data_IF_326743786994
#
_entry.id   IF_326743786994
#
_cell.length_a   1.000
_cell.length_b   1.000
_cell.length_c   1.000
_cell.angle_alpha   90.00
_cell.angle_beta   90.00
_cell.angle_gamma   90.00
#
_symmetry.space_group_name_H-M   'P 1'
#
loop_
_entity.id
_entity.type
_entity.pdbx_description
1 polymer ?
#
# COMPACT_ATOMS: atom_id res chain seq x y z
N UNK A 1 2.56 16.81 16.40
CA UNK A 1 2.87 15.54 17.57
C UNK A 1 2.47 16.13 19.19
N UNK A 2 2.37 17.13 19.36
CA UNK A 2 1.84 17.65 21.04
C UNK A 2 0.40 17.47 21.38
N UNK A 3 -0.13 17.20 20.87
CA UNK A 3 -1.43 16.60 21.44
C UNK A 3 -1.23 15.42 21.67
N UNK A 4 -1.13 14.04 21.02
CA UNK A 4 -0.83 12.56 20.81
C UNK A 4 0.27 12.46 22.30
N UNK A 5 1.41 13.45 22.27
CA UNK A 5 1.89 12.91 23.77
C UNK A 5 1.12 13.49 24.64
N UNK A 6 0.35 14.54 24.69
CA UNK A 6 -0.53 15.18 25.39
C UNK A 6 -1.78 14.29 26.04
N UNK A 7 -2.16 13.15 24.99
CA UNK A 7 -3.42 12.63 25.02
C UNK A 7 -2.60 10.98 25.76
N UNK A 8 -1.78 10.58 25.63
CA UNK A 8 -1.00 9.74 26.32
C UNK A 8 -0.59 9.72 27.62
N UNK A 9 -0.28 11.28 28.09
CA UNK A 9 0.16 11.77 29.66
C UNK A 9 -1.25 11.73 30.29
N UNK A 10 -2.29 12.19 29.69
CA UNK A 10 -3.57 12.03 30.03
C UNK A 10 -4.66 11.04 30.12
N UNK A 11 -4.06 10.37 29.06
CA UNK A 11 -5.13 8.67 29.05
C UNK A 11 -6.49 9.09 28.23
N UNK A 12 -5.89 10.29 27.63
CA UNK A 12 -6.84 10.74 26.20
C UNK A 12 -7.22 9.77 24.91
N UNK A 13 -8.04 9.76 24.60
CA UNK A 13 -7.83 8.56 23.51
C UNK A 13 -8.99 8.54 22.35
N UNK A 14 -9.20 10.39 22.08
CA UNK A 14 -9.84 11.40 20.97
C UNK A 14 -8.89 12.73 20.61
N UNK A 15 -8.48 12.84 19.76
CA UNK A 15 -7.98 13.96 19.08
C UNK A 15 -8.83 14.26 18.18
N UNK A 16 -9.55 15.41 18.54
CA UNK A 16 -10.36 16.08 17.20
C UNK A 16 -9.41 17.35 16.68
N UNK A 17 -9.13 17.36 15.58
CA UNK A 17 -8.48 18.51 14.43
C UNK A 17 -9.18 19.38 13.96
N UNK A 18 -9.54 20.89 14.60
CA UNK A 18 -9.92 22.01 14.48
C UNK A 18 -9.30 22.76 13.42
N UNK A 19 -9.06 22.27 12.31
CA UNK A 19 -8.26 22.93 11.18
C UNK A 19 -8.44 22.63 9.90
N UNK A 20 -8.00 23.80 9.29
CA UNK A 20 -8.86 23.25 7.23
C UNK A 20 -7.36 23.19 7.00
N UNK A 21 -6.88 23.03 5.93
CA UNK A 21 -4.98 23.29 5.07
C UNK A 21 -4.19 22.02 5.77
N UNK A 22 -3.14 23.22 6.18
CA UNK A 22 -1.83 22.32 6.14
C UNK A 22 -1.41 22.57 7.12
N UNK A 23 -0.70 21.26 8.10
CA UNK A 23 0.15 21.68 9.28
C UNK A 23 0.96 20.38 8.90
N UNK A 24 2.52 21.68 9.12
CA UNK A 24 3.56 20.74 8.77
C UNK A 24 3.92 19.93 10.30
N UNK A 25 3.86 18.57 10.09
CA UNK A 25 4.52 17.68 11.31
C UNK A 25 6.16 17.30 10.50
N UNK A 26 6.48 17.01 12.25
CA UNK A 26 7.66 16.11 12.40
C UNK A 26 6.96 14.43 12.72
N UNK A 27 8.00 13.96 12.25
CA UNK A 27 8.00 12.43 12.42
C UNK A 27 7.66 12.09 13.83
N UNK A 28 6.16 11.43 13.85
CA UNK A 28 5.61 11.37 15.18
C UNK A 28 5.53 10.07 15.87
N UNK A 29 5.76 9.66 17.54
CA UNK A 29 5.37 8.49 17.83
C UNK A 29 4.12 8.23 18.39
N UNK A 30 3.61 7.42 18.00
CA UNK A 30 1.78 7.13 18.65
C UNK A 30 2.22 5.82 19.76
N UNK A 31 2.55 6.29 21.06
CA UNK A 31 2.36 5.44 22.04
C UNK A 31 0.99 4.86 22.94
N UNK A 32 0.04 5.74 23.03
CA UNK A 32 -1.32 5.35 23.68
C UNK A 32 -1.55 4.09 23.19
N UNK A 33 -2.34 3.27 23.85
CA UNK A 33 -2.70 2.05 23.52
C UNK A 33 -3.73 2.04 22.80
N UNK A 34 -4.65 2.87 22.76
CA UNK A 34 -5.97 3.67 21.97
C UNK A 34 -6.10 4.63 21.47
N UNK A 35 -6.22 5.36 20.10
CA UNK A 35 -6.36 6.56 19.95
C UNK A 35 -7.22 6.89 18.71
N UNK A 36 -7.93 8.15 18.25
CA UNK A 36 -8.62 8.37 17.40
C UNK A 36 -7.62 9.75 16.67
N UNK A 37 -8.01 9.91 16.10
CA UNK A 37 -7.44 11.12 15.22
C UNK A 37 -8.60 11.40 14.45
N UNK A 38 -8.97 12.33 14.58
CA UNK A 38 -10.07 12.60 13.62
C UNK A 38 -10.55 14.01 13.02
N UNK A 39 -10.73 14.12 12.04
CA UNK A 39 -11.20 15.75 11.63
C UNK A 39 -12.40 16.04 12.52
N UNK A 40 -12.63 17.65 12.88
CA UNK A 40 -13.86 18.12 13.53
C UNK A 40 -14.36 17.89 12.28
N UNK A 41 -16.24 18.12 12.68
CA UNK A 41 -17.33 18.66 11.19
C UNK A 41 -16.99 19.73 10.69
N UNK A 42 -16.97 19.86 9.92
CA UNK A 42 -16.88 20.68 8.12
C UNK A 42 -15.19 21.06 8.13
N UNK A 43 -14.24 20.62 8.60
CA UNK A 43 -12.67 20.82 8.98
C UNK A 43 -12.28 20.00 7.83
N UNK A 44 -11.18 20.00 7.08
CA UNK A 44 -10.31 19.30 6.11
C UNK A 44 -8.95 19.32 6.51
N UNK A 45 -8.15 18.79 7.54
CA UNK A 45 -6.48 18.84 8.20
C UNK A 45 -5.97 17.53 7.04
N UNK A 46 -5.12 18.71 6.75
CA UNK A 46 -3.98 18.17 6.52
C UNK A 46 -2.33 18.18 6.67
N UNK A 47 -1.99 16.63 7.22
CA UNK A 47 -1.23 16.60 7.94
C UNK A 47 0.10 16.41 7.31
N UNK A 48 1.06 17.35 7.02
CA UNK A 48 2.30 17.53 5.98
C UNK A 48 3.42 17.00 6.74
N UNK A 49 4.41 16.30 6.39
CA UNK A 49 6.07 15.82 6.73
C UNK A 49 7.02 15.64 5.56
N UNK A 50 7.41 17.00 6.33
CA UNK A 50 8.89 16.95 4.93
C UNK A 50 10.32 16.52 5.91
N UNK A 51 10.59 15.56 5.97
CA UNK A 51 11.60 15.13 6.28
C UNK A 51 12.65 15.62 5.35
N UNK A 52 13.64 15.66 6.25
CA UNK A 52 15.28 16.06 5.84
C UNK A 52 16.29 15.07 6.02
N UNK A 53 17.22 14.69 5.21
CA UNK A 53 18.16 13.95 5.38
C UNK A 53 19.09 13.54 6.59
N UNK A 54 18.99 14.67 7.01
CA UNK A 54 20.24 14.72 8.19
C UNK A 54 19.93 14.13 9.42
N UNK A 55 18.52 13.66 9.58
CA UNK A 55 18.20 12.80 10.89
C UNK A 55 18.67 11.64 11.00
N UNK A 56 17.99 11.16 11.81
CA UNK A 56 18.46 9.41 12.19
C UNK A 56 17.75 8.41 11.10
N UNK A 57 17.63 7.12 11.22
CA UNK A 57 16.89 6.65 10.55
C UNK A 57 15.59 6.10 11.13
N UNK A 58 15.26 6.64 12.52
CA UNK A 58 14.15 6.86 12.96
C UNK A 58 13.07 7.92 12.33
N UNK A 59 14.07 8.91 11.26
CA UNK A 59 13.11 10.08 10.89
C UNK A 59 13.06 9.76 9.69
N UNK A 60 12.86 8.90 9.01
CA UNK A 60 12.36 8.28 8.00
C UNK A 60 11.06 7.41 8.04
N UNK A 61 10.52 7.37 9.16
CA UNK A 61 9.29 6.49 9.33
C UNK A 61 8.42 7.84 10.06
N UNK A 62 7.35 8.77 9.20
CA UNK A 62 6.83 9.54 9.49
C UNK A 62 6.04 9.62 10.88
N UNK A 63 5.26 8.22 10.72
CA UNK A 63 4.07 7.65 12.08
C UNK A 63 4.39 6.32 12.65
N UNK A 64 4.95 6.40 13.72
CA UNK A 64 5.66 4.95 14.50
C UNK A 64 4.09 4.93 15.05
N UNK A 65 4.01 3.54 15.06
CA UNK A 65 3.17 2.91 16.06
C UNK A 65 3.68 1.81 16.91
N UNK A 66 3.87 2.74 18.19
CA UNK A 66 4.91 2.18 19.83
C UNK A 66 3.64 1.74 20.67
N UNK A 67 2.42 1.57 20.43
CA UNK A 67 0.90 1.11 20.81
C UNK A 67 1.24 -0.10 22.12
N UNK A 68 2.29 -0.57 22.89
CA UNK A 68 2.48 -1.69 23.14
C UNK A 68 1.99 -2.89 22.54
N UNK A 69 1.79 -3.56 23.15
CA UNK A 69 0.66 -5.34 23.00
C UNK A 69 -0.52 -4.87 23.10
N UNK A 70 -1.18 -5.12 21.43
CA UNK A 70 -2.58 -4.43 21.36
C UNK A 70 -3.17 -3.16 21.61
N UNK A 71 -2.06 -2.24 21.08
CA UNK A 71 -2.19 -0.81 20.61
C UNK A 71 -3.35 -0.94 19.13
N UNK A 72 -4.30 0.26 19.42
CA UNK A 72 -5.63 0.18 18.06
C UNK A 72 -5.42 1.71 17.90
N UNK A 73 -5.03 2.26 16.60
CA UNK A 73 -4.97 3.47 15.99
C UNK A 73 -6.11 3.64 15.03
N UNK A 74 -6.65 4.97 15.14
CA UNK A 74 -7.99 5.02 13.94
C UNK A 74 -7.50 6.55 13.73
N UNK A 75 -7.38 6.48 12.60
CA UNK A 75 -7.80 8.41 11.66
C UNK A 75 -8.71 7.83 10.82
N UNK A 76 -9.44 9.33 11.19
CA UNK A 76 -10.59 9.63 10.56
C UNK A 76 -10.70 10.94 9.85
N UNK A 77 -11.06 11.10 8.57
CA UNK A 77 -11.38 12.27 7.60
C UNK A 77 -10.05 13.29 7.43
N UNK A 78 -8.66 12.48 7.90
CA UNK A 78 -8.00 12.93 7.64
C UNK A 78 -6.82 12.81 6.19
N UNK A 79 -6.25 14.00 5.92
CA UNK A 79 -5.19 13.99 4.72
C UNK A 79 -3.66 13.91 5.46
N UNK A 80 -2.86 12.66 4.81
CA UNK A 80 -1.60 12.60 5.46
C UNK A 80 -0.55 12.58 4.28
N UNK A 81 0.06 13.78 4.37
CA UNK A 81 1.30 13.62 3.30
C UNK A 81 2.62 13.70 3.74
N UNK A 82 3.36 12.74 2.85
CA UNK A 82 4.46 12.72 2.76
C UNK A 82 5.65 13.34 1.61
N UNK A 83 6.08 14.45 1.94
CA UNK A 83 7.15 14.98 0.55
C UNK A 83 8.50 15.08 1.09
N UNK A 84 9.08 14.10 -0.03
CA UNK A 84 9.72 13.40 -0.26
C UNK A 84 11.30 14.42 -0.40
N UNK A 85 12.83 14.76 0.08
CA UNK A 85 13.63 15.19 0.03
C UNK A 85 14.08 15.09 -1.87
N UNK A 86 14.67 15.69 -2.13
CA UNK A 86 15.04 15.88 -3.91
C UNK A 86 16.18 15.21 -3.37
N UNK A 87 17.14 15.19 -2.44
CA UNK A 87 18.93 14.07 -2.85
C UNK A 87 18.49 12.84 -2.33
N UNK A 88 18.64 12.01 -3.37
CA UNK A 88 18.44 10.53 -3.35
C UNK A 88 18.67 9.45 -2.09
N UNK A 89 17.76 8.88 -1.50
CA UNK A 89 17.67 8.63 0.11
C UNK A 89 17.18 6.99 0.03
N UNK A 90 16.89 6.30 0.93
CA UNK A 90 15.91 4.76 0.49
C UNK A 90 15.32 5.02 2.26
N UNK A 91 14.42 3.97 2.19
CA UNK A 91 14.06 3.70 2.94
C UNK A 91 12.98 4.66 4.18
N UNK A 92 12.25 5.38 3.08
CA UNK A 92 11.08 6.21 3.93
C UNK A 92 9.69 5.57 3.94
N UNK A 93 8.76 5.65 4.84
CA UNK A 93 7.39 5.40 5.29
C UNK A 93 6.62 6.19 5.54
N UNK A 94 5.27 6.49 5.41
CA UNK A 94 4.36 7.68 5.86
C UNK A 94 3.99 6.33 7.45
N UNK A 95 3.70 5.11 7.02
CA UNK A 95 3.63 4.93 8.51
C UNK A 95 4.78 3.31 8.95
N UNK A 96 5.13 3.32 9.85
CA UNK A 96 5.82 2.12 10.41
C UNK A 96 4.92 1.31 11.56
N UNK A 97 4.79 0.15 11.34
CA UNK A 97 3.71 -0.61 12.39
C UNK A 97 4.38 -2.20 12.61
N UNK A 98 4.54 -1.72 14.14
CA UNK A 98 5.11 -2.48 14.76
C UNK A 98 4.24 -3.93 15.57
N UNK A 99 4.40 -4.86 15.76
CA UNK A 99 3.74 -6.19 15.66
C UNK A 99 2.67 -5.59 16.66
N UNK A 100 1.72 -6.84 16.48
CA UNK A 100 0.49 -6.64 17.47
C UNK A 100 -0.31 -5.35 17.21
N UNK A 101 -0.37 -4.63 16.48
CA UNK A 101 -0.64 -3.58 16.53
C UNK A 101 -1.99 -2.98 14.94
N UNK A 102 -3.18 -2.66 15.23
CA UNK A 102 -4.16 -2.71 14.76
C UNK A 102 -4.14 -0.81 13.84
N UNK A 103 -4.03 -0.71 12.59
CA UNK A 103 -3.90 0.47 12.29
C UNK A 103 -5.45 0.82 11.35
N UNK A 104 -6.59 1.42 12.01
CA UNK A 104 -7.56 1.77 10.59
C UNK A 104 -7.78 3.24 10.38
N UNK A 105 -7.87 3.10 9.01
CA UNK A 105 -8.10 4.26 8.06
C UNK A 105 -9.64 4.42 7.58
N UNK A 106 -10.34 5.30 7.84
CA UNK A 106 -11.43 6.20 7.61
C UNK A 106 -11.89 7.18 7.17
N UNK A 107 -12.41 6.95 5.23
CA UNK A 107 -12.39 8.31 4.86
C UNK A 107 -10.99 9.50 4.60
N UNK A 108 -10.22 8.55 4.68
CA UNK A 108 -8.71 9.54 4.50
C UNK A 108 -8.16 9.12 3.18
N UNK A 109 -6.97 10.13 3.41
CA UNK A 109 -6.14 10.33 2.06
C UNK A 109 -4.67 9.99 2.72
N UNK A 110 -3.82 9.37 1.62
CA UNK A 110 -3.09 9.16 1.60
C UNK A 110 -2.11 9.92 0.70
N UNK A 111 -0.67 10.49 0.59
CA UNK A 111 -0.28 11.10 -0.84
C UNK A 111 1.25 10.80 0.10
N UNK A 112 1.90 10.72 -0.90
CA UNK A 112 3.60 10.47 -1.07
C UNK A 112 4.11 11.38 -2.31
N UNK A 113 4.70 12.32 -2.21
CA UNK A 113 5.06 12.94 -3.04
C UNK A 113 6.83 12.84 -3.21
N UNK A 114 7.48 12.12 -4.18
CA UNK A 114 8.44 12.00 -5.00
C UNK A 114 8.45 12.54 -6.27
N UNK A 115 9.49 13.92 -6.27
CA UNK A 115 9.47 14.96 -6.87
C UNK A 115 10.94 15.15 -7.31
N UNK A 116 12.05 14.40 -7.78
CA UNK A 116 13.44 14.77 -8.08
C UNK A 116 13.38 15.98 -9.32
N UNK A 117 14.70 16.41 -9.24
CA UNK A 117 15.25 18.03 -9.76
C UNK A 117 14.35 17.82 -11.24
N UNK A 118 13.99 16.46 -11.86
CA UNK A 118 13.34 16.32 -13.58
C UNK A 118 11.95 16.05 -13.61
N UNK A 119 11.29 15.95 -12.68
CA UNK A 119 9.95 15.44 -12.49
C UNK A 119 10.10 13.67 -12.04
N UNK A 120 11.19 13.10 -11.83
CA UNK A 120 11.38 12.14 -11.62
C UNK A 120 11.76 11.58 -10.21
N UNK A 121 10.73 10.33 -9.90
CA UNK A 121 11.42 10.18 -8.53
C UNK A 121 12.31 9.26 -8.44
N UNK A 122 13.06 9.82 -7.37
CA UNK A 122 14.56 9.72 -6.83
C UNK A 122 14.88 8.80 -5.93
N UNK A 123 13.50 8.45 -4.77
CA UNK A 123 14.16 7.72 -3.70
C UNK A 123 13.81 6.10 -3.84
N UNK A 124 14.60 5.72 -3.05
CA UNK A 124 14.39 3.97 -3.80
C UNK A 124 13.49 3.51 -2.30
N UNK A 125 13.09 2.28 -1.98
CA UNK A 125 12.57 1.44 -1.03
C UNK A 125 11.28 2.32 -0.17
N UNK A 126 10.57 3.38 -0.59
CA UNK A 126 9.40 4.08 -0.22
C UNK A 126 8.54 3.51 -0.13
N UNK A 127 7.29 3.66 1.09
CA UNK A 127 6.43 2.53 1.37
C UNK A 127 5.10 3.50 2.09
N UNK A 128 4.04 3.48 2.21
CA UNK A 128 2.82 3.67 2.80
C UNK A 128 2.71 3.27 4.04
N UNK A 129 3.27 1.53 4.17
CA UNK A 129 3.03 0.98 5.04
C UNK A 129 4.18 -0.12 5.58
N UNK A 130 4.94 0.26 6.24
CA UNK A 130 6.19 -0.06 6.19
C UNK A 130 5.63 -1.33 7.83
N UNK A 131 5.65 -2.22 7.21
CA UNK A 131 6.11 -3.35 8.75
C UNK A 131 7.28 -3.67 9.50
N UNK A 132 7.63 -3.65 10.80
CA UNK A 132 8.73 -3.71 11.47
C UNK A 132 8.91 -5.32 11.82
N UNK A 133 10.56 -5.40 11.87
CA UNK A 133 10.38 -6.70 11.94
C UNK A 133 10.81 -6.68 13.66
N UNK A 134 10.38 -8.43 14.03
CA UNK A 134 10.17 -8.30 15.21
C UNK A 134 12.16 -7.83 16.24
N UNK A 135 11.58 -7.54 17.68
CA UNK A 135 12.96 -7.03 18.42
C UNK A 135 13.01 -8.39 19.04
N UNK A 136 14.39 -8.84 18.89
CA UNK A 136 14.99 -10.49 19.36
C UNK A 136 14.24 -10.41 21.09
N UNK A 137 14.09 -9.92 21.96
CA UNK A 137 13.94 -9.65 23.45
C UNK A 137 12.45 -10.24 23.02
N UNK A 138 11.34 -10.39 22.29
CA UNK A 138 10.38 -10.44 22.34
C UNK A 138 10.18 -11.86 21.72
N UNK A 139 10.73 -12.13 20.47
CA UNK A 139 10.76 -13.41 20.00
C UNK A 139 11.46 -14.58 20.98
N UNK A 140 12.47 -14.28 21.92
CA UNK A 140 13.10 -15.31 22.80
C UNK A 140 12.12 -15.51 24.14
N UNK A 141 11.09 -14.92 24.76
CA UNK A 141 9.86 -14.62 25.83
C UNK A 141 8.83 -15.54 24.88
N UNK A 142 8.78 -15.65 23.72
CA UNK A 142 7.48 -16.36 23.34
C UNK A 142 8.06 -17.89 22.64
N UNK A 143 8.97 -18.19 22.01
CA UNK A 143 9.66 -19.01 21.82
C UNK A 143 9.15 -20.16 23.47
N UNK A 144 9.34 -19.88 24.34
CA UNK A 144 8.75 -20.38 25.75
C UNK A 144 7.23 -20.54 26.16
N UNK A 145 6.38 -19.79 25.61
CA UNK A 145 4.66 -19.33 25.60
C UNK A 145 4.21 -20.23 24.00
N UNK A 146 4.92 -21.62 23.44
CA UNK A 146 4.63 -22.24 22.73
C UNK A 146 3.00 -22.63 22.29
N UNK A 147 2.17 -21.83 23.12
CA UNK A 147 0.43 -22.74 22.73
C UNK A 147 -0.37 -21.22 22.56
N UNK A 148 0.31 -19.89 22.43
CA UNK A 148 -0.73 -18.68 22.14
C UNK A 148 -0.40 -18.59 20.53
N UNK A 149 -1.92 -18.44 19.68
CA UNK A 149 -1.71 -17.73 18.59
C UNK A 149 -1.09 -16.72 18.94
N UNK A 150 -0.48 -16.29 17.71
CA UNK A 150 -0.17 -14.74 17.58
C UNK A 150 -0.80 -13.44 17.01
N UNK A 151 -1.67 -12.83 17.99
CA UNK A 151 -2.21 -11.94 16.93
C UNK A 151 -1.88 -11.26 15.49
N UNK A 152 -2.35 -11.40 14.16
CA UNK A 152 -1.88 -10.79 13.70
C UNK A 152 -1.66 -9.11 13.54
N UNK A 153 -0.99 -8.76 13.02
CA UNK A 153 -1.15 -6.73 12.31
C UNK A 153 -2.03 -6.65 11.80
N UNK A 154 -2.74 -5.74 12.26
CA UNK A 154 -4.14 -5.12 11.20
C UNK A 154 -3.94 -3.88 10.00
N UNK A 155 -3.88 -3.71 9.24
CA UNK A 155 -4.56 -2.72 8.53
C UNK A 155 -5.68 -2.64 8.14
N UNK A 156 -6.40 -1.50 7.96
CA UNK A 156 -7.99 -2.06 7.72
C UNK A 156 -8.37 -0.42 7.09
N UNK A 157 -8.56 -0.69 5.89
CA UNK A 157 -9.11 0.89 4.99
C UNK A 157 -10.42 0.76 4.32
N UNK A 158 -11.12 1.90 4.76
CA UNK A 158 -12.36 2.11 4.53
C UNK A 158 -12.69 3.51 3.95
N UNK A 159 -13.24 3.71 2.17
CA UNK A 159 -13.30 4.54 1.72
C UNK A 159 -11.91 5.81 1.55
N UNK A 160 -11.05 4.82 1.25
CA UNK A 160 -9.35 5.57 1.38
C UNK A 160 -9.24 5.56 0.07
N UNK A 161 -8.20 6.83 -0.30
CA UNK A 161 -7.51 7.08 -1.02
C UNK A 161 -5.90 6.86 -0.77
N UNK A 162 -4.95 5.89 -1.41
CA UNK A 162 -3.78 6.09 -1.30
C UNK A 162 -3.20 6.39 -2.55
N UNK A 163 -2.09 7.71 -3.00
CA UNK A 163 -1.66 8.13 -4.06
C UNK A 163 -0.26 8.25 -4.11
N UNK A 164 0.42 7.93 -4.83
CA UNK A 164 2.06 8.54 -5.16
C UNK A 164 2.89 7.72 -5.05
N UNK A 165 4.39 7.52 -4.70
CA UNK A 165 5.92 6.77 -5.59
C UNK A 165 6.06 5.91 -4.05
N UNK A 166 5.94 4.82 -4.77
CA UNK A 166 6.62 3.85 -3.34
C UNK A 166 5.67 2.76 -3.61
N UNK A 167 5.83 1.74 -2.89
CA UNK A 167 5.37 0.53 -2.68
C UNK A 167 4.24 0.73 -1.34
N UNK A 168 2.92 0.54 -1.63
CA UNK A 168 1.60 0.00 -0.46
C UNK A 168 2.45 -0.04 0.54
N UNK A 169 2.76 -1.60 0.81
CA UNK A 169 2.89 -2.24 2.13
C UNK A 169 4.44 -3.07 1.66
N UNK A 170 5.47 -2.68 2.78
CA UNK A 170 6.53 -3.44 2.47
C UNK A 170 6.95 -3.94 3.71
N UNK A 171 7.21 -5.26 3.96
CA UNK A 171 7.57 -6.18 4.46
C UNK A 171 9.14 -7.29 4.66
N UNK A 172 10.02 -6.14 5.57
CA UNK A 172 11.04 -6.40 5.36
C UNK A 172 11.53 -8.39 6.09
N UNK A 173 10.62 -8.74 7.07
CA UNK A 173 10.58 -9.73 7.68
C UNK A 173 9.31 -10.03 7.77
N UNK A 174 8.96 -11.02 6.90
CA UNK A 174 6.84 -11.62 7.20
C UNK A 174 6.93 -11.89 8.35
N UNK A 175 5.35 -11.23 8.38
CA UNK A 175 5.15 -11.58 10.03
C UNK A 175 3.47 -11.73 9.79
N UNK A 176 2.44 -12.30 10.50
CA UNK A 176 1.31 -12.33 9.91
C UNK A 176 0.66 -11.02 10.61
N UNK A 177 0.12 -11.05 8.67
CA UNK A 177 -0.73 -9.66 8.54
C UNK A 177 -2.11 -9.83 8.15
N UNK A 178 -2.85 -8.63 8.53
CA UNK A 178 -4.30 -9.31 8.06
C UNK A 178 -4.94 -7.95 7.26
N UNK A 179 -4.92 -7.42 6.34
CA UNK A 179 -4.89 -5.82 5.19
C UNK A 179 -6.29 -6.07 4.76
N UNK A 180 -7.24 -5.55 5.22
CA UNK A 180 -8.45 -5.30 4.64
C UNK A 180 -8.99 -4.16 3.94
N UNK A 181 -9.04 -3.77 2.89
CA UNK A 181 -9.44 -2.53 1.91
C UNK A 181 -10.81 -2.71 1.47
N UNK A 182 -11.91 -2.04 1.91
CA UNK A 182 -13.26 -1.63 1.63
C UNK A 182 -13.42 -0.14 0.70
N UNK A 183 -13.51 0.01 -0.41
CA UNK A 183 -13.92 0.90 -1.31
C UNK A 183 -12.85 2.02 -1.49
N UNK A 184 -11.66 1.81 -2.02
CA UNK A 184 -10.58 1.94 -2.12
C UNK A 184 -10.52 2.60 -3.78
N UNK A 185 -9.50 3.85 -3.37
CA UNK A 185 -8.68 4.22 -4.58
C UNK A 185 -7.22 4.13 -4.55
N UNK A 186 -6.27 3.10 -4.98
CA UNK A 186 -4.89 3.25 -4.69
C UNK A 186 -4.15 3.29 -6.14
N UNK A 187 -3.52 4.10 -6.20
CA UNK A 187 -2.42 4.78 -7.57
C UNK A 187 -1.07 4.65 -6.95
N UNK A 188 -0.21 3.79 -7.50
CA UNK A 188 1.52 3.87 -7.51
C UNK A 188 2.34 3.57 -8.06
N UNK A 189 3.63 4.14 -8.11
CA UNK A 189 4.66 3.75 -9.17
C UNK A 189 4.80 2.36 -9.17
N UNK A 190 4.66 1.67 -8.30
CA UNK A 190 5.42 0.13 -7.57
C UNK A 190 4.18 -0.98 -7.53
N UNK A 191 4.53 -1.40 -6.34
CA UNK A 191 3.45 -2.88 -6.39
C UNK A 191 2.31 -2.48 -4.76
N UNK A 192 1.05 -3.61 -4.68
CA UNK A 192 0.37 -3.72 -3.32
C UNK A 192 1.24 -3.51 -2.00
N UNK A 193 1.96 -4.80 -2.43
CA UNK A 193 2.88 -5.72 -1.48
C UNK A 193 4.15 -6.08 -1.99
N UNK A 194 5.15 -5.97 -0.77
CA UNK A 194 6.35 -6.65 -1.15
C UNK A 194 7.02 -7.28 0.37
N UNK A 195 7.35 -8.42 -0.16
CA UNK A 195 7.78 -9.12 1.48
C UNK A 195 9.31 -9.73 0.95
N UNK A 196 9.90 -9.65 2.16
CA UNK A 196 11.59 -10.63 2.08
C UNK A 196 11.78 -12.32 2.51
N UNK A 197 10.72 -12.62 2.94
CA UNK A 197 10.46 -13.96 3.35
C UNK A 197 10.40 -13.89 5.11
N UNK A 198 10.54 -14.52 5.73
CA UNK A 198 10.64 -15.28 7.29
C UNK A 198 11.59 -15.67 7.77
N UNK A 199 12.34 -15.13 8.84
CA UNK A 199 13.84 -16.01 9.81
C UNK A 199 13.24 -16.83 10.26
N UNK A 200 11.81 -17.32 10.78
CA UNK A 200 11.45 -18.28 11.75
C UNK A 200 10.36 -19.31 10.32
N UNK A 201 10.57 -20.19 11.37
CA UNK A 201 9.66 -21.41 10.67
C UNK A 201 7.70 -20.71 10.65
N UNK A 202 7.19 -20.81 10.22
CA UNK A 202 5.85 -20.90 10.11
C UNK A 202 5.57 -21.97 11.64
N UNK A 203 4.82 -21.88 12.82
CA UNK A 203 4.23 -22.63 13.09
C UNK A 203 2.62 -22.81 12.15
N UNK A 204 2.39 -24.52 12.45
CA UNK A 204 1.57 -24.90 11.41
C UNK A 204 -0.30 -23.98 11.39
N UNK A 205 0.22 -23.40 12.97
CA UNK A 205 -1.50 -23.04 13.24
C UNK A 205 -1.78 -20.89 13.16
N UNK A 206 -2.05 -20.56 12.47
CA UNK A 206 -2.30 -19.36 12.00
C UNK A 206 -1.79 -18.26 11.65
N UNK A 207 -0.69 -18.58 10.99
CA UNK A 207 0.36 -17.68 11.18
C UNK A 207 0.39 -17.35 9.06
N UNK A 208 -0.14 -16.12 8.68
CA UNK A 208 -0.76 -16.19 7.32
C UNK A 208 -0.58 -14.96 6.96
N UNK A 209 -0.71 -14.09 5.58
CA UNK A 209 -0.77 -13.34 5.08
C UNK A 209 -2.35 -13.25 4.57
N UNK A 210 -3.30 -12.54 5.28
CA UNK A 210 -4.80 -12.30 4.75
C UNK A 210 -5.38 -10.95 4.42
N UNK A 211 -5.08 -11.01 3.05
CA UNK A 211 -5.77 -10.27 2.28
C UNK A 211 -6.84 -10.18 1.71
N UNK A 212 -8.05 -8.92 2.24
CA UNK A 212 -8.87 -8.81 1.84
C UNK A 212 -9.45 -7.36 1.29
N UNK A 213 -9.67 -7.55 -0.16
CA UNK A 213 -9.85 -6.51 -1.49
C UNK A 213 -11.67 -6.41 -1.67
N UNK A 214 -12.42 -5.15 -1.44
CA UNK A 214 -13.48 -5.36 -2.02
C UNK A 214 -14.14 -3.88 -2.35
N UNK A 215 -14.29 -3.70 -3.48
CA UNK A 215 -14.53 -2.68 -4.25
C UNK A 215 -13.36 -1.65 -4.35
N UNK A 216 -12.35 -2.05 -4.53
CA UNK A 216 -10.83 -1.47 -4.74
C UNK A 216 -10.18 -1.29 -6.53
N UNK A 217 -10.16 0.46 -6.67
CA UNK A 217 -9.46 0.48 -7.78
C UNK A 217 -7.67 0.53 -7.68
N UNK A 218 -7.05 -0.44 -8.11
CA UNK A 218 -5.55 -0.37 -7.86
C UNK A 218 -5.09 -0.15 -9.36
N UNK A 219 -4.27 0.82 -9.48
CA UNK A 219 -3.11 1.02 -10.02
C UNK A 219 -1.83 0.84 -9.73
N UNK A 220 -1.82 -0.56 -10.11
CA UNK A 220 -0.10 -1.11 -9.04
C UNK A 220 0.87 -1.76 -10.57
N UNK A 221 1.50 -0.65 -11.32
CA UNK A 221 1.82 -1.31 -12.33
C UNK A 221 3.28 -2.02 -12.22
N UNK A 222 3.74 -2.58 -10.94
CA UNK A 222 4.39 -3.63 -10.97
C UNK A 222 3.87 -4.87 -10.02
N UNK A 223 2.52 -4.96 -10.19
CA UNK A 223 1.63 -6.17 -9.47
C UNK A 223 1.16 -6.27 -8.46
N UNK A 224 0.63 -7.32 -7.84
CA UNK A 224 -0.32 -6.99 -6.38
C UNK A 224 0.73 -7.75 -5.15
N UNK A 225 1.30 -8.70 -5.44
CA UNK A 225 2.57 -9.56 -4.12
C UNK A 225 3.68 -9.81 -5.26
N UNK A 226 4.82 -9.67 -4.47
CA UNK A 226 6.15 -9.70 -4.94
C UNK A 226 6.64 -10.79 -3.28
N UNK A 227 7.08 -11.77 -2.80
CA UNK A 227 8.04 -12.24 -2.43
C UNK A 227 8.98 -12.32 -3.07
N UNK A 228 10.75 -11.96 -2.74
CA UNK A 228 11.85 -12.49 -2.75
C UNK A 228 12.67 -13.20 -1.64
N UNK A 229 12.65 -14.59 -1.14
CA UNK A 229 13.64 -14.65 -0.27
C UNK A 229 14.94 -14.85 -0.32
N UNK A 230 15.44 -13.98 1.13
CA UNK A 230 16.84 -13.62 1.10
C UNK A 230 17.12 -15.29 2.26
N UNK A 231 18.33 -14.86 2.20
CA UNK A 231 19.16 -16.19 3.16
C UNK A 231 19.31 -16.03 4.35
N UNK A 232 18.78 -14.77 5.11
CA UNK A 232 18.50 -14.63 6.35
C UNK A 232 17.12 -14.96 6.79
N UNK A 233 16.34 -15.29 5.72
CA UNK A 233 14.70 -14.87 5.52
C UNK A 233 14.29 -16.25 4.84
N UNK A 234 14.67 -17.87 5.67
CA UNK A 234 14.51 -18.85 4.64
C UNK A 234 13.16 -19.28 4.27
N UNK A 235 12.01 -18.97 5.08
CA UNK A 235 10.80 -19.58 4.85
C UNK A 235 9.27 -18.31 4.70
N UNK A 236 8.32 -18.27 4.88
CA UNK A 236 7.44 -17.80 3.87
C UNK A 236 6.29 -17.99 4.15
N UNK A 237 5.52 -17.25 4.60
CA UNK A 237 4.03 -17.36 5.11
C UNK A 237 3.64 -17.60 4.14
N UNK A 238 2.22 -18.22 3.93
CA UNK A 238 0.89 -18.73 3.14
C UNK A 238 0.62 -16.91 2.84
N UNK A 239 0.53 -16.41 1.62
CA UNK A 239 -0.64 -15.49 1.49
C UNK A 239 -1.88 -16.03 0.59
N UNK A 240 -2.92 -15.18 1.48
CA UNK A 240 -4.68 -15.60 1.43
C UNK A 240 -5.19 -14.66 0.74
N UNK A 241 -5.27 -14.36 -0.17
CA UNK A 241 -5.50 -12.96 -1.15
C UNK A 241 -7.24 -13.23 -1.67
N UNK A 242 -7.95 -12.23 -1.47
CA UNK A 242 -9.26 -12.60 -1.41
C UNK A 242 -9.42 -11.45 -2.22
N UNK A 243 -10.15 -10.61 -3.60
CA UNK A 243 -10.29 -9.90 -4.42
C UNK A 243 -11.54 -9.74 -4.94
N UNK A 244 -12.59 -8.85 -4.34
CA UNK A 244 -13.79 -9.03 -4.97
C UNK A 244 -14.71 -7.75 -5.82
N UNK A 245 -15.13 -7.41 -6.77
CA UNK A 245 -15.42 -6.38 -7.15
C UNK A 245 -14.54 -5.11 -7.73
N UNK A 246 -13.30 -5.36 -7.90
CA UNK A 246 -12.34 -5.13 -7.75
C UNK A 246 -11.70 -4.74 -9.58
N UNK A 247 -10.86 -3.46 -9.58
CA UNK A 247 -10.19 -3.12 -10.69
C UNK A 247 -8.86 -3.12 -10.25
N UNK A 248 -8.06 -4.24 -11.06
CA UNK A 248 -6.59 -4.27 -10.68
C UNK A 248 -5.64 -4.17 -12.13
N UNK A 249 -5.43 -3.13 -11.93
CA UNK A 249 -4.65 -2.44 -13.69
C UNK A 249 -2.78 -2.97 -13.34
N UNK A 250 -2.20 -3.42 -14.11
CA UNK A 250 -0.70 -3.80 -13.96
C UNK A 250 -0.01 -3.06 -15.38
N UNK A 251 1.33 -2.96 -15.55
CA UNK A 251 1.94 -2.57 -16.83
C UNK A 251 1.71 -4.20 -17.59
N UNK A 252 2.17 -3.89 -18.60
CA UNK A 252 2.18 -4.76 -19.96
C UNK A 252 3.31 -5.83 -19.91
N UNK A 253 2.91 -7.22 -19.19
CA UNK A 253 4.02 -8.13 -19.31
C UNK A 253 4.62 -8.41 -17.64
N UNK A 254 3.54 -7.35 -17.03
CA UNK A 254 3.73 -7.77 -15.60
C UNK A 254 2.87 -8.62 -15.13
N UNK A 255 3.68 -9.63 -14.29
CA UNK A 255 2.86 -10.72 -13.31
C UNK A 255 1.95 -10.56 -12.01
N UNK A 256 0.51 -10.74 -11.39
CA UNK A 256 -0.09 -10.42 -10.71
C UNK A 256 0.70 -10.83 -9.32
N UNK A 257 1.77 -12.10 -9.53
CA UNK A 257 2.03 -12.87 -8.48
C UNK A 257 3.48 -12.79 -8.55
N UNK A 258 4.59 -12.34 -7.92
CA UNK A 258 6.38 -12.81 -8.41
C UNK A 258 6.60 -13.40 -7.34
N UNK A 259 7.51 -14.87 -7.35
CA UNK A 259 7.99 -15.15 -6.31
C UNK A 259 9.72 -15.41 -6.97
N UNK A 260 10.49 -14.87 -5.96
CA UNK A 260 11.71 -15.20 -6.38
C UNK A 260 12.72 -15.96 -5.34
N UNK A 261 13.71 -16.75 -5.64
CA UNK A 261 14.94 -17.11 -4.77
C UNK A 261 14.19 -18.42 -4.30
N UNK A 262 12.97 -19.02 -4.57
CA UNK A 262 13.05 -20.20 -4.40
C UNK A 262 13.04 -21.16 -4.86
N UNK A 263 13.28 -22.28 -4.21
CA UNK A 263 13.81 -23.79 -4.55
C UNK A 263 13.08 -24.78 -6.04
N UNK A 264 11.73 -24.49 -5.85
CA UNK A 264 11.01 -25.55 -6.54
C UNK A 264 10.02 -24.81 -6.19
N UNK A 265 8.98 -24.25 -7.54
CA UNK A 265 7.48 -23.73 -7.91
C UNK A 265 6.41 -24.35 -6.68
N UNK A 266 6.60 -25.60 -6.83
CA UNK A 266 5.88 -26.61 -5.60
C UNK A 266 5.79 -25.86 -3.68
N UNK A 267 6.82 -24.63 -3.73
CA UNK A 267 6.95 -23.98 -2.73
C UNK A 267 6.10 -22.88 -2.48
N UNK A 268 5.79 -22.52 -3.27
CA UNK A 268 5.19 -21.10 -3.73
C UNK A 268 3.78 -21.17 -3.17
N UNK A 269 3.51 -20.66 -1.58
CA UNK A 269 2.69 -20.38 -0.80
C UNK A 269 1.14 -19.72 -1.05
N UNK A 270 0.50 -19.42 -2.54
CA UNK A 270 -0.06 -18.74 -2.37
C UNK A 270 -1.29 -18.98 -2.78
N UNK A 271 -3.07 -18.58 -2.33
CA UNK A 271 -3.84 -18.63 -2.67
C UNK A 271 -5.03 -17.51 -2.94
N UNK A 272 -5.43 -16.88 -4.32
CA UNK A 272 -5.97 -16.23 -4.54
C UNK A 272 -7.21 -16.07 -4.91
N UNK A 273 -8.30 -16.26 -4.33
CA UNK A 273 -10.08 -16.01 -5.08
C UNK A 273 -11.07 -14.76 -4.90
N UNK A 274 -11.84 -14.83 -5.04
CA UNK A 274 -12.96 -14.29 -5.69
C UNK A 274 -13.49 -14.04 -6.77
N UNK A 275 -14.09 -12.67 -7.14
CA UNK A 275 -15.04 -12.74 -8.25
C UNK A 275 -15.40 -11.30 -8.42
N UNK A 276 -16.09 -10.92 -9.91
CA UNK A 276 -16.58 -9.59 -10.24
C UNK A 276 -14.79 -9.10 -10.72
N UNK A 277 -14.19 -9.15 -10.42
CA UNK A 277 -12.71 -8.55 -10.70
C UNK A 277 -12.61 -8.12 -12.27
N UNK A 278 -12.31 -7.10 -13.04
CA UNK A 278 -11.43 -6.48 -14.03
C UNK A 278 -10.50 -6.68 -14.25
N UNK A 279 -9.63 -6.15 -15.26
CA UNK A 279 -8.48 -6.56 -15.87
C UNK A 279 -8.10 -6.20 -17.19
N UNK A 280 -7.13 -5.05 -17.47
CA UNK A 280 -6.71 -4.27 -18.61
C UNK A 280 -6.84 -5.24 -19.51
N UNK A 281 -7.69 -4.89 -20.71
CA UNK A 281 -8.17 -5.99 -21.84
C UNK A 281 -6.88 -6.60 -22.66
N UNK A 282 -5.70 -5.95 -22.80
CA UNK A 282 -5.02 -6.65 -22.91
C UNK A 282 -4.34 -7.84 -21.75
N UNK A 283 -4.60 -7.67 -20.80
CA UNK A 283 -4.12 -8.63 -20.05
C UNK A 283 -5.09 -9.61 -19.65
N UNK A 284 -6.39 -9.98 -20.30
CA UNK A 284 -7.59 -10.82 -20.35
C UNK A 284 -6.75 -11.90 -21.03
N UNK A 285 -6.44 -11.85 -22.23
CA UNK A 285 -5.87 -12.85 -22.99
C UNK A 285 -4.37 -13.09 -22.63
N UNK A 286 -3.59 -12.09 -22.49
CA UNK A 286 -2.11 -12.56 -22.59
C UNK A 286 -1.61 -11.99 -20.93
N UNK A 287 -2.38 -11.57 -20.10
CA UNK A 287 -1.74 -11.37 -18.98
C UNK A 287 -1.13 -12.28 -18.15
N UNK A 288 0.49 -12.31 -17.13
CA UNK A 288 0.59 -13.07 -16.66
C UNK A 288 -0.01 -13.17 -15.29
N UNK A 289 -0.27 -14.41 -14.65
CA UNK A 289 -0.41 -14.35 -13.48
C UNK A 289 0.51 -14.69 -12.30
N UNK A 290 1.34 -15.49 -12.70
CA UNK A 290 2.43 -15.62 -11.20
C UNK A 290 3.78 -16.03 -12.23
N UNK A 291 4.70 -15.26 -11.81
CA UNK A 291 6.00 -15.18 -12.00
C UNK A 291 7.07 -15.73 -11.45
N UNK A 292 7.77 -17.00 -11.59
CA UNK A 292 8.70 -17.75 -10.67
C UNK A 292 9.59 -17.61 -11.14
N UNK A 293 10.97 -16.63 -10.20
CA UNK A 293 12.23 -16.96 -10.10
C UNK A 293 12.93 -17.95 -9.54
N UNK A 294 13.27 -19.17 -9.78
CA UNK A 294 14.19 -20.23 -9.24
C UNK A 294 15.53 -19.65 -8.18
N UNK A 295 15.68 -19.89 -7.31
CA UNK A 295 17.30 -19.84 -6.80
C UNK A 295 18.08 -20.30 -7.18
N UNK A 296 18.50 -21.12 -8.08
CA UNK A 296 19.63 -22.03 -8.78
C UNK A 296 19.93 -20.79 -10.04
N UNK A 297 20.99 -20.41 -10.06
CA UNK A 297 21.45 -19.87 -10.99
C UNK A 297 21.52 -20.83 -12.45
N UNK A 298 20.72 -20.22 -13.18
CA UNK A 298 20.51 -21.00 -14.96
C UNK A 298 19.26 -21.32 -15.00
N UNK A 299 18.18 -22.18 -14.18
CA UNK A 299 17.14 -21.71 -14.36
C UNK A 299 16.42 -20.84 -14.53
N UNK A 300 15.35 -21.78 -15.81
CA UNK A 300 14.55 -20.36 -16.54
C UNK A 300 13.69 -19.63 -15.45
N UNK A 301 13.23 -18.48 -15.43
CA UNK A 301 11.92 -18.03 -15.26
C UNK A 301 11.08 -19.06 -15.93
N UNK A 302 10.17 -19.57 -14.97
CA UNK A 302 8.55 -19.57 -15.39
C UNK A 302 7.48 -18.50 -15.16
N UNK A 303 6.83 -18.32 -16.28
CA UNK A 303 5.84 -17.65 -16.28
C UNK A 303 4.09 -18.53 -16.39
N UNK A 304 3.38 -18.27 -15.55
CA UNK A 304 1.91 -18.79 -15.61
C UNK A 304 0.39 -18.03 -16.10
N UNK A 305 0.23 -18.32 -17.05
CA UNK A 305 -1.00 -17.15 -17.75
C UNK A 305 -2.16 -16.83 -16.58
N UNK A 306 -3.00 -15.81 -16.76
CA UNK A 306 -4.26 -15.38 -16.33
C UNK A 306 -5.09 -16.79 -17.21
N UNK A 307 -4.91 -17.60 -17.14
CA UNK A 307 -6.05 -18.79 -17.69
C UNK A 307 -7.32 -18.48 -16.75
N UNK A 308 -8.40 -18.25 -17.62
CA UNK A 308 -10.12 -18.34 -16.66
C UNK A 308 -10.45 -19.62 -15.50
N UNK A 309 -9.63 -20.63 -16.37
CA UNK A 309 -9.93 -22.01 -15.37
C UNK A 309 -8.62 -22.22 -14.09
N UNK A 310 -9.64 -22.88 -12.54
CA UNK A 310 -8.88 -22.62 -11.83
C UNK A 310 -7.53 -23.11 -11.96
N UNK A 311 -6.88 -22.44 -11.35
CA UNK A 311 -4.94 -23.31 -11.28
C UNK A 311 -4.93 -23.92 -9.71
N UNK A 312 -3.63 -24.18 -9.83
CA UNK A 312 -3.43 -24.49 -7.97
C UNK A 312 -3.22 -23.66 -6.94
N UNK A 313 -2.92 -22.41 -7.39
CA UNK A 313 -3.16 -21.20 -6.92
C UNK A 313 -4.27 -19.96 -6.85
N UNK A 314 -5.38 -20.23 -7.70
CA UNK A 314 -6.32 -19.63 -8.04
C UNK A 314 -7.66 -20.19 -8.15
N UNK A 315 -8.71 -19.86 -7.64
CA UNK A 315 -10.12 -20.16 -7.50
C UNK A 315 -10.42 -18.74 -8.11
N UNK A 316 -9.98 -18.01 -8.72
CA UNK A 316 -11.24 -16.82 -9.09
C UNK A 316 -12.62 -17.08 -10.48
N UNK A 317 -13.46 -16.33 -10.08
CA UNK A 317 -14.20 -16.39 -10.74
C UNK A 317 -13.99 -15.30 -12.07
N UNK A 318 -13.22 -15.49 -12.94
CA UNK A 318 -12.44 -14.01 -13.68
C UNK A 318 -13.45 -13.75 -14.56
N UNK A 319 -14.14 -12.80 -14.84
CA UNK A 319 -14.33 -11.66 -15.90
C UNK A 319 -13.97 -11.96 -16.82
N UNK A 320 -14.38 -12.16 -18.17
CA UNK A 320 -13.73 -11.87 -19.83
C UNK A 320 -13.67 -10.58 -19.93
N UNK A 321 -14.27 -9.96 -19.24
CA UNK A 321 -14.61 -8.49 -20.19
C UNK A 321 -13.44 -7.68 -19.36
N UNK A 322 -13.04 -6.68 -20.16
CA UNK A 322 -11.26 -5.67 -19.73
C UNK A 322 -12.44 -4.46 -19.04
N UNK A 323 -11.46 -3.85 -18.54
CA UNK A 323 -11.75 -2.85 -17.87
C UNK A 323 -12.01 -1.53 -19.50
N UNK A 324 -13.08 -0.78 -18.93
CA UNK A 324 -13.33 0.42 -20.02
C UNK A 324 -13.58 0.98 -19.19
N UNK A 325 -12.72 1.79 -19.52
CA UNK A 325 -12.92 3.36 -19.04
C UNK A 325 -14.01 4.58 -19.05
N UNK A 326 -14.69 5.63 -18.47
CA UNK A 326 -15.22 6.29 -18.79
C UNK A 326 -14.09 7.71 -19.56
N UNK A 327 -13.12 7.77 -18.96
CA UNK A 327 -12.33 8.82 -19.89
C UNK A 327 -10.74 7.83 -20.16
N UNK A 328 -9.95 8.19 -20.95
CA UNK A 328 -8.96 7.44 -20.57
C UNK A 328 -7.87 8.17 -19.65
N UNK A 329 -7.55 6.87 -18.67
CA UNK A 329 -6.52 6.91 -17.58
C UNK A 329 -5.17 7.16 -18.33
N UNK A 330 -4.87 8.88 -18.13
CA UNK A 330 -3.30 9.26 -18.09
C UNK A 330 -2.28 8.97 -17.26
N UNK A 331 -2.29 7.60 -16.82
CA UNK A 331 -0.70 7.39 -15.64
C UNK A 331 0.14 7.43 -15.97
N UNK A 332 0.73 7.95 -17.41
CA UNK A 332 1.94 8.05 -17.77
C UNK A 332 2.21 9.98 -17.45
N UNK A 333 1.25 10.54 -17.95
CA UNK A 333 0.90 12.10 -17.74
C UNK A 333 0.53 12.66 -17.09
N UNK A 334 -0.08 12.15 -16.02
CA UNK A 334 -0.21 12.87 -14.65
C UNK A 334 0.38 11.84 -13.46
N UNK A 335 1.21 12.61 -12.79
CA UNK A 335 2.03 11.98 -11.65
C UNK A 335 1.08 11.35 -10.64
N UNK A 336 1.30 9.63 -10.04
CA UNK A 336 0.77 8.62 -8.83
C UNK A 336 0.45 10.10 -8.05
N UNK A 337 1.21 10.80 -7.42
CA UNK A 337 0.39 11.48 -6.17
C UNK A 337 -0.51 12.80 -6.66
N UNK A 338 -0.83 13.15 -8.05
CA UNK A 338 -1.78 14.08 -8.27
C UNK A 338 -2.94 13.44 -8.96
N UNK A 339 -3.48 12.31 -9.07
CA UNK A 339 -4.17 11.26 -8.92
C UNK A 339 -5.76 11.23 -7.87
N UNK A 340 -6.60 11.51 -8.94
CA UNK A 340 -7.96 11.90 -8.03
C UNK A 340 -9.18 10.60 -8.47
N UNK A 341 -9.93 10.20 -7.58
CA UNK A 341 -11.12 9.14 -7.66
C UNK A 341 -12.07 9.24 -9.06
N UNK A 342 -12.07 10.94 -9.60
CA UNK A 342 -12.61 10.80 -10.59
C UNK A 342 -12.07 10.11 -12.08
N UNK A 343 -10.54 10.68 -12.06
CA UNK A 343 -10.26 9.95 -12.67
C UNK A 343 -10.33 8.91 -13.10
N UNK A 344 -10.69 7.42 -12.18
CA UNK A 344 -10.87 6.43 -12.73
C UNK A 344 -12.61 6.01 -12.52
N UNK A 345 -13.05 6.83 -12.74
CA UNK A 345 -14.79 5.79 -13.12
C UNK A 345 -14.93 4.97 -14.75
N UNK A 346 -15.68 3.54 -14.20
CA UNK A 346 -15.52 2.96 -15.47
C UNK A 346 -17.04 3.76 -16.62
N UNK A 347 -17.12 3.45 -17.66
CA UNK A 347 -17.95 3.72 -18.74
C UNK A 347 -19.37 3.22 -18.05
N UNK A 348 -20.06 4.55 -18.17
CA UNK A 348 -21.64 3.76 -17.45
C UNK A 348 -21.90 3.01 -18.40
N UNK A 349 -21.98 2.47 -19.35
CA UNK A 349 -22.46 1.13 -20.34
C UNK A 349 -21.61 0.03 -20.22
N UNK A 350 -20.94 0.28 -19.29
CA UNK A 350 -19.76 -1.04 -18.70
C UNK A 350 -21.16 -1.73 -17.74
N UNK A 351 -21.53 -3.26 -17.79
CA UNK A 351 -22.42 -3.94 -16.92
C UNK A 351 -22.00 -4.59 -15.62
N UNK A 352 -20.58 -4.17 -15.57
CA UNK A 352 -19.44 -4.53 -14.57
C UNK A 352 -19.47 -3.61 -13.73
N UNK A 353 -19.79 -3.59 -12.13
CA UNK A 353 -19.83 -2.44 -10.87
C UNK A 353 -18.88 -3.00 -10.32
N UNK A 354 -17.17 -2.92 -10.79
CA UNK A 354 -16.33 -3.25 -10.17
C UNK A 354 -15.18 -1.75 -10.28
N UNK A 355 -14.65 -2.07 -8.69
CA UNK A 355 -13.89 -0.70 -8.38
C UNK A 355 -14.43 -0.08 -6.99
N UNK A 356 -14.41 1.32 -7.18
CA UNK A 356 -15.31 1.57 -6.18
C UNK A 356 -16.16 2.58 -6.60
N UNK A 357 -17.49 3.01 -5.67
CA UNK A 357 -18.86 3.65 -5.82
C UNK A 357 -18.66 4.89 -6.08
N UNK A 358 -18.78 5.66 -7.17
CA UNK A 358 -18.74 7.03 -7.42
C UNK A 358 -19.45 7.77 -6.25
N UNK A 359 -18.52 9.07 -5.57
CA UNK A 359 -18.86 10.01 -4.76
C UNK A 359 -18.74 9.03 -3.39
N UNK A 360 -17.92 8.25 -3.24
CA UNK A 360 -17.95 7.61 -1.64
C UNK A 360 -16.52 8.26 -1.05
N UNK A 361 -15.25 8.11 -2.13
CA UNK A 361 -14.51 8.37 -1.70
C UNK A 361 -14.01 10.08 -1.27
N UNK A 362 -13.02 10.38 -0.13
CA UNK A 362 -12.57 11.40 -0.61
C UNK A 362 -11.67 12.64 -1.25
N UNK A 363 -12.04 13.81 -1.68
CA UNK A 363 -11.05 14.40 -2.15
C UNK A 363 -9.95 14.79 -1.62
N UNK A 364 -8.56 14.37 -2.13
CA UNK A 364 -7.44 15.07 -2.17
C UNK A 364 -7.83 16.25 -2.17
N UNK A 365 -7.23 16.96 -1.11
CA UNK A 365 -6.87 18.56 -0.91
C UNK A 365 -5.15 18.68 -1.83
N UNK A 366 -5.55 19.73 -3.52
CA UNK A 366 -4.75 19.91 -3.77
C UNK A 366 -3.54 20.78 -3.16
N UNK A 367 -2.45 20.50 -3.17
CA UNK A 367 -1.27 22.00 -2.79
C UNK A 367 -1.95 22.80 -3.56
N UNK A 368 -1.48 24.16 -2.97
CA UNK A 368 -1.42 25.16 -3.62
C UNK A 368 -0.05 25.46 -4.62
N UNK A 369 -0.80 25.23 -5.85
CA UNK A 369 0.46 25.39 -6.69
C UNK A 369 1.71 26.35 -6.70
N UNK A 370 2.87 25.86 -6.65
CA UNK A 370 3.76 26.74 -6.55
C UNK A 370 4.85 26.94 -7.60
N UNK A 371 5.30 28.74 -7.70
CA UNK A 371 5.34 29.14 -9.04
C UNK A 371 6.83 28.25 -10.07
N UNK A 372 7.01 27.50 -9.35
CA UNK A 372 8.60 26.64 -9.94
C UNK A 372 7.61 25.49 -10.48
N UNK A 373 6.37 25.27 -10.22
CA UNK A 373 5.58 24.14 -11.01
C UNK A 373 5.07 24.97 -12.44
N UNK A 374 4.59 26.17 -12.41
CA UNK A 374 4.09 26.90 -13.79
C UNK A 374 5.23 26.76 -14.54
N UNK A 375 6.66 26.69 -14.83
CA UNK A 375 7.58 26.99 -15.53
C UNK A 375 7.87 25.78 -16.18
N UNK A 376 7.08 24.36 -15.72
CA UNK A 376 7.50 23.33 -16.38
C UNK A 376 6.03 23.13 -17.98
N UNK A 377 5.27 23.78 -17.61
CA UNK A 377 4.61 23.97 -18.96
C UNK A 377 5.11 24.51 -20.37
N UNK A 378 4.89 23.43 -21.08
CA UNK A 378 5.57 23.90 -22.48
C UNK A 378 5.61 24.97 -22.97
N UNK A 379 6.01 26.17 -23.33
CA UNK A 379 5.56 27.38 -23.73
C UNK A 379 5.31 26.68 -25.25
N UNK A 380 4.18 27.12 -25.44
CA UNK A 380 2.85 26.40 -26.89
C UNK A 380 3.83 26.84 -28.01
N UNK A 381 4.22 26.55 -28.86
CA UNK A 381 4.81 26.80 -30.53
C UNK A 381 3.66 27.92 -30.86
N UNK A 382 4.45 29.17 -30.46
CA UNK A 382 3.90 30.33 -31.17
C UNK A 382 4.30 30.24 -32.32
N UNK A 383 3.42 29.36 -33.61
CA UNK A 383 3.29 29.90 -34.90
C UNK A 383 3.74 31.11 -35.86
N UNK A 384 4.81 31.57 -36.12
CA UNK A 384 5.23 32.24 -36.86
C UNK A 384 5.30 32.23 -38.81
N UNK A 385 4.88 32.99 -38.61
CA UNK A 385 4.23 33.04 -40.09
C UNK A 385 5.14 33.41 -41.16
#
# INVERSE_FOLDING_TARGET
ARACQRAAELGIQDIELQFTGELLEKPLELSAARLTIRAASGHKPVLVFRPELTGSEGDKQMIRLKCGNSGKVLFQGVELRMELPMESSFGWSLFAIHQMQSLELADCVLTIKDVGPAGVPMQTQVAFFALQPRRVTDAMKMMEDDKGMMPAMGVNLNRCVARGDGTFLVATEESPLKLTWTQGLLVTTQRLIETEGSPLRPSEFGRRLDIDLDHVTAIIPQGIYSMKRRAANAYQLKADIRCRNSLLQTNADVPLFEFSDLASIDDVQLAFGGEGNLYPLANVAKGIFLRFKPSSRGEPTAEFPQDPKPQRWSTEERSQAGIVWKQPVLNNAVPAYRQVPKSFLLDPESRNQAGFDPGVLPEPVEPPETPAEKLAEPAGEADGE
#
